data_IF_850347251998
#
_entry.id   IF_850347251998
#
_cell.length_a   1.000
_cell.length_b   1.000
_cell.length_c   1.000
_cell.angle_alpha   90.00
_cell.angle_beta   90.00
_cell.angle_gamma   90.00
#
_symmetry.space_group_name_H-M   'P 1'
#
loop_
_entity.id
_entity.type
_entity.pdbx_description
1 polymer ?
#
# COMPACT_ATOMS: atom_id res chain seq x y z
N UNK A 1 15.82 11.67 22.19
CA UNK A 1 15.11 11.42 21.37
C UNK A 1 14.07 12.62 21.40
N UNK A 2 14.07 13.50 20.19
CA UNK A 2 12.97 13.97 20.23
C UNK A 2 11.38 13.83 20.38
N UNK A 3 10.52 14.91 20.98
CA UNK A 3 9.25 14.60 21.29
C UNK A 3 8.35 13.76 19.73
N UNK A 4 8.81 14.30 18.59
CA UNK A 4 8.25 14.11 17.37
C UNK A 4 8.84 12.62 17.25
N UNK A 5 9.85 12.22 17.69
CA UNK A 5 10.75 10.74 17.24
C UNK A 5 9.59 9.70 17.87
N UNK A 6 9.56 10.27 19.83
CA UNK A 6 9.16 9.52 20.19
C UNK A 6 7.34 9.16 19.92
N UNK A 7 6.82 10.24 19.82
CA UNK A 7 5.63 9.92 19.08
C UNK A 7 5.12 8.89 17.77
N UNK A 8 6.28 9.05 16.70
CA UNK A 8 6.25 7.69 15.46
C UNK A 8 6.48 6.99 16.38
N UNK A 9 7.07 6.38 16.92
CA UNK A 9 6.96 4.92 17.79
C UNK A 9 6.44 4.55 18.27
N UNK A 10 5.65 5.75 19.30
CA UNK A 10 4.37 4.98 20.09
C UNK A 10 3.20 4.84 19.18
N UNK A 11 3.29 6.16 17.64
CA UNK A 11 2.29 5.74 16.58
C UNK A 11 2.26 4.32 16.10
N UNK A 12 3.47 3.90 15.73
CA UNK A 12 3.41 2.67 15.34
C UNK A 12 3.31 1.29 16.02
N UNK A 13 3.46 1.44 17.32
CA UNK A 13 3.33 0.27 18.05
C UNK A 13 1.70 0.39 18.38
N UNK A 14 0.93 1.54 17.98
CA UNK A 14 -0.07 1.53 18.72
C UNK A 14 -1.39 0.95 17.25
N UNK A 15 -0.62 1.31 15.95
CA UNK A 15 -1.36 1.06 14.69
C UNK A 15 -0.97 -0.54 14.84
N UNK A 16 0.40 -1.51 15.18
CA UNK A 16 0.83 -2.55 15.43
C UNK A 16 -0.45 -2.98 16.08
N UNK A 17 -1.41 -2.94 17.25
CA UNK A 17 -1.97 -2.98 18.02
C UNK A 17 -1.45 -3.69 19.48
N UNK A 18 0.02 -3.28 19.72
CA UNK A 18 0.85 -3.84 20.71
C UNK A 18 0.19 -3.52 22.15
N UNK A 19 0.07 -4.70 22.93
CA UNK A 19 -0.24 -4.19 24.52
C UNK A 19 1.16 -3.66 24.60
N UNK A 20 0.53 -3.72 26.46
CA UNK A 20 1.83 -3.01 27.11
C UNK A 20 2.93 -3.34 27.45
N UNK A 21 3.49 -4.46 26.92
CA UNK A 21 3.84 -5.56 27.52
C UNK A 21 4.96 -5.47 26.49
N UNK A 22 4.39 -5.19 25.14
CA UNK A 22 5.15 -5.26 23.51
C UNK A 22 5.37 -3.80 23.73
N UNK A 23 4.97 -3.04 23.79
CA UNK A 23 4.99 -1.64 23.89
C UNK A 23 6.66 -1.47 24.81
N UNK A 24 6.77 -1.74 26.27
CA UNK A 24 7.47 -1.62 26.94
C UNK A 24 8.94 -2.46 26.13
N UNK A 25 8.68 -3.64 25.57
CA UNK A 25 9.78 -3.89 25.06
C UNK A 25 10.51 -2.94 23.47
N UNK A 26 9.71 -2.48 23.02
CA UNK A 26 10.40 -1.48 21.76
C UNK A 26 10.74 -0.74 22.77
N UNK A 27 10.28 0.09 23.57
CA UNK A 27 10.61 1.36 24.17
C UNK A 27 12.37 1.07 24.87
N UNK A 28 12.18 -0.29 25.28
CA UNK A 28 13.90 -0.76 26.14
C UNK A 28 14.95 -1.06 24.79
N UNK A 29 14.19 -1.77 23.88
CA UNK A 29 15.09 -1.59 22.21
C UNK A 29 15.18 -0.28 21.63
N UNK A 30 14.82 0.51 22.10
CA UNK A 30 15.11 2.01 21.74
C UNK A 30 15.57 2.92 22.59
N UNK A 31 15.74 2.50 23.54
CA UNK A 31 16.84 3.40 24.38
C UNK A 31 18.04 2.90 24.34
N UNK A 32 18.34 1.51 24.17
CA UNK A 32 19.27 0.87 24.31
C UNK A 32 20.20 1.33 23.27
N UNK A 33 19.09 1.07 21.87
CA UNK A 33 19.96 1.41 20.51
C UNK A 33 20.28 3.05 20.70
N UNK A 34 19.69 3.63 21.35
CA UNK A 34 20.03 5.71 21.21
C UNK A 34 21.50 5.66 21.45
N UNK A 35 21.62 4.98 22.55
CA UNK A 35 22.78 4.99 23.43
C UNK A 35 23.79 4.81 22.22
N UNK A 36 23.98 3.97 21.69
CA UNK A 36 25.11 3.41 20.65
C UNK A 36 24.44 4.54 19.55
N UNK A 37 23.19 4.28 18.62
CA UNK A 37 23.48 4.83 17.12
C UNK A 37 22.39 6.05 16.99
N UNK A 38 22.53 6.79 15.96
CA UNK A 38 22.07 7.80 15.68
C UNK A 38 20.14 7.74 14.95
N UNK A 39 19.47 8.55 15.53
CA UNK A 39 17.94 8.13 15.13
C UNK A 39 17.78 7.35 13.67
N UNK A 40 18.32 8.41 12.70
CA UNK A 40 18.22 7.61 11.87
C UNK A 40 18.10 6.03 11.31
N UNK A 41 19.35 5.64 12.02
CA UNK A 41 19.51 4.11 12.08
C UNK A 41 19.10 3.43 12.87
N UNK A 42 18.39 3.64 14.22
CA UNK A 42 17.26 3.21 15.12
C UNK A 42 16.33 3.26 14.05
N UNK A 43 15.70 4.41 13.83
CA UNK A 43 14.10 4.65 12.67
C UNK A 43 13.87 3.28 12.28
N UNK A 44 15.10 2.97 11.36
CA UNK A 44 14.95 1.54 10.48
C UNK A 44 14.93 0.17 11.22
N UNK A 45 14.82 0.41 12.72
CA UNK A 45 14.72 -1.07 13.06
C UNK A 45 13.79 -1.18 13.86
N UNK A 46 12.97 0.04 14.15
CA UNK A 46 11.82 0.10 14.91
C UNK A 46 10.48 -1.08 14.33
N UNK A 47 10.56 -1.22 13.14
CA UNK A 47 9.23 -2.22 12.37
C UNK A 47 9.59 -3.45 12.81
N UNK A 48 11.30 -4.02 13.21
CA UNK A 48 11.29 -4.98 13.44
C UNK A 48 11.48 -5.44 14.82
N UNK A 49 11.32 -4.25 15.14
CA UNK A 49 11.32 -4.32 17.19
C UNK A 49 9.42 -4.56 17.20
N UNK A 50 8.89 -3.83 16.76
CA UNK A 50 7.57 -4.09 16.52
C UNK A 50 7.39 -5.54 16.24
N UNK A 51 7.74 -6.53 15.06
CA UNK A 51 7.66 -7.45 14.81
C UNK A 51 7.88 -8.60 15.92
N UNK A 52 9.15 -8.46 16.22
CA UNK A 52 9.78 -9.53 17.51
C UNK A 52 8.68 -8.98 18.95
N UNK A 53 8.77 -7.86 19.29
CA UNK A 53 7.71 -7.75 20.64
C UNK A 53 6.51 -8.43 20.68
N UNK A 54 5.70 -8.89 19.55
CA UNK A 54 4.64 -9.81 19.41
C UNK A 54 4.77 -10.70 17.76
N UNK A 55 5.26 -11.64 17.76
CA UNK A 55 5.42 -12.28 15.98
C UNK A 55 3.87 -13.17 16.03
N UNK A 56 3.19 -13.33 17.10
CA UNK A 56 1.78 -14.03 16.81
C UNK A 56 0.68 -12.76 16.14
N UNK A 57 0.59 -11.65 17.10
CA UNK A 57 0.26 -10.82 16.32
C UNK A 57 0.66 -9.77 14.92
N UNK A 58 1.69 -10.75 14.56
CA UNK A 58 1.69 -10.00 13.54
C UNK A 58 1.68 -11.06 12.52
N UNK A 59 1.92 -12.27 12.38
CA UNK A 59 1.20 -13.12 11.94
C UNK A 59 -0.30 -13.02 11.74
N UNK A 60 -1.12 -12.45 13.02
CA UNK A 60 -2.35 -12.71 12.79
C UNK A 60 -2.92 -11.26 11.96
N UNK A 61 -2.02 -9.87 12.06
CA UNK A 61 -2.00 -8.84 11.06
C UNK A 61 -2.08 -9.68 10.02
N UNK A 62 -0.48 -10.73 9.37
CA UNK A 62 -0.83 -10.75 8.29
C UNK A 62 -1.66 -11.76 6.97
N UNK A 63 -2.19 -12.34 8.48
CA UNK A 63 -3.64 -13.45 7.71
C UNK A 63 -4.47 -12.46 7.86
N UNK A 64 -5.14 -11.20 8.75
CA UNK A 64 -6.62 -10.38 8.38
C UNK A 64 -5.68 -9.88 7.10
N UNK A 65 -4.77 -9.30 7.15
CA UNK A 65 -4.30 -8.34 5.85
C UNK A 65 -4.47 -9.13 4.87
N UNK A 66 -4.47 -10.64 4.67
CA UNK A 66 -4.75 -11.29 3.37
C UNK A 66 -6.17 -11.25 3.36
N UNK A 67 -7.08 -11.37 4.15
CA UNK A 67 -8.76 -11.21 4.34
C UNK A 67 -8.76 -9.69 3.57
N UNK A 68 -7.81 -8.69 4.18
CA UNK A 68 -8.30 -7.33 3.61
C UNK A 68 -7.97 -7.01 2.48
N UNK A 69 -7.57 -7.98 1.60
CA UNK A 69 -6.81 -7.56 0.27
C UNK A 69 -8.17 -7.01 -0.57
N UNK A 70 -8.08 -5.88 -1.30
CA UNK A 70 -9.49 -5.20 -2.01
C UNK A 70 -8.45 -4.89 -2.67
N UNK A 71 -9.10 -4.02 -4.08
CA UNK A 71 -8.27 -3.29 -5.27
C UNK A 71 -9.89 -2.53 -5.59
N UNK A 72 -9.81 -0.80 -5.11
CA UNK A 72 -11.00 0.17 -5.34
C UNK A 72 -10.54 0.49 -6.53
N UNK A 73 -11.28 0.72 -7.46
CA UNK A 73 -11.70 2.46 -8.67
C UNK A 73 -12.73 2.94 -8.13
N UNK A 74 -11.99 3.89 -7.87
CA UNK A 74 -13.43 5.14 -8.15
C UNK A 74 -12.69 6.57 -8.39
N UNK A 75 -13.30 7.35 -7.82
CA UNK A 75 -13.09 9.10 -8.31
C UNK A 75 -13.15 9.65 -10.00
N UNK A 76 -14.02 8.76 -10.18
CA UNK A 76 -14.08 9.02 -11.81
C UNK A 76 -14.80 10.69 -12.22
N UNK A 77 -13.75 11.68 -12.37
CA UNK A 77 -13.56 13.03 -12.74
C UNK A 77 -12.49 13.44 -13.79
N UNK A 78 -13.26 14.41 -14.61
CA UNK A 78 -11.89 15.04 -15.66
C UNK A 78 -11.54 14.14 -16.62
N UNK A 79 -12.42 13.24 -17.03
CA UNK A 79 -11.45 11.53 -17.78
C UNK A 79 -10.65 10.61 -16.55
N UNK A 80 -10.23 11.17 -15.96
CA UNK A 80 -9.41 10.74 -14.32
C UNK A 80 -10.17 9.48 -13.62
N UNK A 81 -8.97 8.99 -13.20
CA UNK A 81 -9.60 7.71 -11.79
C UNK A 81 -8.71 7.34 -10.87
N UNK A 82 -8.95 6.97 -10.21
CA UNK A 82 -7.82 6.66 -8.69
C UNK A 82 -8.13 5.43 -8.58
N UNK A 83 -7.19 4.77 -8.45
CA UNK A 83 -7.03 3.20 -8.22
C UNK A 83 -5.90 2.87 -6.91
N UNK A 84 -6.40 2.15 -5.96
CA UNK A 84 -6.07 2.02 -4.94
C UNK A 84 -6.11 0.52 -3.85
N UNK A 85 -5.74 -0.20 -3.46
CA UNK A 85 -6.03 -1.07 -2.29
C UNK A 85 -4.88 -1.67 -1.89
N UNK A 86 -4.85 -3.08 -1.24
CA UNK A 86 -4.29 -4.15 -0.70
C UNK A 86 -4.13 -4.70 -1.68
N UNK A 87 -2.92 -5.74 -1.95
CA UNK A 87 -2.07 -6.57 -2.70
C UNK A 87 -1.02 -7.10 -1.89
N UNK A 88 -1.00 -8.67 -1.90
CA UNK A 88 -0.33 -9.11 -1.31
C UNK A 88 1.40 -8.82 -2.17
N UNK A 89 2.12 -8.75 -0.65
CA UNK A 89 4.13 -8.17 -0.86
C UNK A 89 4.53 -8.47 -2.20
N UNK A 90 4.31 -9.87 -2.56
CA UNK A 90 4.55 -10.45 -3.79
C UNK A 90 4.42 -10.26 -5.46
N UNK A 91 2.54 -9.88 -5.65
CA UNK A 91 2.17 -9.16 -6.54
C UNK A 91 2.08 -7.80 -6.63
N UNK A 92 2.62 -7.26 -5.32
CA UNK A 92 3.01 -5.30 -5.36
C UNK A 92 4.25 -5.13 -6.07
N UNK A 93 5.14 -5.81 -5.80
CA UNK A 93 6.64 -5.79 -6.61
C UNK A 93 6.12 -5.99 -8.20
N UNK A 94 5.83 -7.66 -8.15
CA UNK A 94 5.36 -8.36 -9.88
C UNK A 94 5.01 -6.97 -10.57
N UNK A 95 3.80 -6.08 -9.73
CA UNK A 95 2.78 -4.98 -10.52
C UNK A 95 3.79 -3.93 -10.82
N UNK A 96 4.59 -3.47 -9.57
CA UNK A 96 5.70 -2.40 -10.08
C UNK A 96 6.52 -2.76 -11.22
N UNK A 97 7.06 -3.79 -11.21
CA UNK A 97 8.12 -3.92 -12.16
C UNK A 97 7.33 -4.41 -13.58
N UNK A 98 6.09 -4.88 -13.64
CA UNK A 98 5.31 -4.79 -15.01
C UNK A 98 4.87 -3.59 -15.25
N UNK A 99 4.55 -2.75 -14.18
CA UNK A 99 4.11 -0.95 -15.29
C UNK A 99 5.08 -0.80 -15.48
N UNK A 100 6.81 -1.05 -14.48
CA UNK A 100 7.78 0.30 -15.45
C UNK A 100 8.63 -0.60 -16.87
N UNK A 101 7.92 -1.85 -16.76
CA UNK A 101 8.69 -2.41 -18.15
C UNK A 101 7.75 -2.25 -19.10
N UNK A 102 6.12 -2.14 -19.33
CA UNK A 102 4.89 -1.06 -19.99
C UNK A 102 5.63 0.56 -20.15
N UNK A 103 5.74 0.84 -19.58
CA UNK A 103 6.08 2.21 -19.63
C UNK A 103 7.53 2.71 -20.46
N UNK A 104 8.11 2.04 -20.32
CA UNK A 104 9.56 1.90 -21.10
C UNK A 104 9.34 1.84 -22.11
N UNK A 105 8.10 1.22 -22.74
CA UNK A 105 7.47 0.64 -23.84
C UNK A 105 6.70 1.83 -24.96
N UNK A 106 6.31 2.60 -23.87
CA UNK A 106 5.25 3.90 -23.73
C UNK A 106 6.03 4.93 -24.86
N UNK A 107 5.83 5.79 -25.69
CA UNK A 107 6.36 7.04 -26.01
C UNK A 107 7.12 7.39 -25.12
N UNK A 108 8.39 8.33 -24.96
CA UNK A 108 8.96 9.11 -24.42
C UNK A 108 8.83 10.38 -24.07
N UNK A 109 7.86 11.26 -24.65
CA UNK A 109 7.57 12.71 -24.60
C UNK A 109 7.01 12.72 -23.34
N UNK A 110 6.59 12.17 -22.31
CA UNK A 110 5.92 12.45 -20.78
C UNK A 110 6.78 11.57 -19.52
N UNK A 111 6.92 12.51 -19.12
CA UNK A 111 7.65 12.18 -17.68
C UNK A 111 7.00 10.24 -17.39
N UNK A 112 8.33 9.99 -16.76
CA UNK A 112 7.91 8.25 -16.78
C UNK A 112 6.84 7.81 -15.72
N UNK A 113 6.34 8.60 -14.63
CA UNK A 113 4.98 8.45 -13.74
C UNK A 113 3.81 8.90 -14.51
N UNK A 114 3.45 9.47 -15.44
CA UNK A 114 3.07 9.71 -16.45
C UNK A 114 2.33 8.24 -17.31
N UNK A 115 3.89 7.91 -17.89
CA UNK A 115 3.61 6.72 -18.63
C UNK A 115 3.86 5.43 -17.84
N UNK A 116 3.76 4.96 -16.21
CA UNK A 116 3.77 4.19 -15.81
C UNK A 116 2.19 4.15 -15.48
N UNK A 117 1.25 5.43 -15.33
CA UNK A 117 -0.03 5.31 -15.45
C UNK A 117 -0.61 4.55 -16.35
N UNK A 118 -0.29 5.05 -17.70
CA UNK A 118 -0.82 4.90 -18.94
C UNK A 118 -0.44 3.15 -18.78
N UNK A 119 0.73 2.80 -18.07
CA UNK A 119 0.68 1.05 -18.35
C UNK A 119 -0.12 0.61 -17.49
N UNK A 120 -1.06 0.72 -16.64
CA UNK A 120 -2.03 0.47 -16.18
C UNK A 120 -2.99 -0.26 -16.73
N UNK A 121 -3.72 0.91 -17.88
CA UNK A 121 -4.47 0.80 -18.72
C UNK A 121 -4.18 -0.08 -19.96
N UNK A 122 -2.80 -0.30 -19.83
CA UNK A 122 -2.37 -1.53 -20.96
C UNK A 122 -2.45 -3.33 -20.51
N UNK A 123 -1.99 -3.26 -19.20
CA UNK A 123 -2.48 -3.91 -18.59
C UNK A 123 -3.47 -4.24 -18.07
N UNK A 124 -5.04 -3.61 -18.79
CA UNK A 124 -6.26 -3.84 -18.49
C UNK A 124 -6.43 -4.14 -19.69
N UNK A 125 -6.37 -3.39 -20.58
CA UNK A 125 -6.22 -3.71 -22.02
C UNK A 125 -6.30 -5.49 -22.74
N UNK A 126 -4.91 -5.62 -22.29
CA UNK A 126 -4.27 -6.94 -22.24
C UNK A 126 -5.04 -8.34 -21.71
N UNK A 127 -5.42 -7.72 -20.40
CA UNK A 127 -6.40 -8.73 -19.71
C UNK A 127 -8.04 -9.06 -20.24
N UNK A 128 -8.55 -8.16 -21.04
CA UNK A 128 -9.63 -7.99 -22.03
C UNK A 128 -9.18 -8.42 -22.81
N UNK A 129 -7.92 -8.70 -23.35
CA UNK A 129 -7.88 -9.31 -25.23
C UNK A 129 -7.84 -8.05 -26.04
N UNK A 130 -8.02 -7.19 -25.54
CA UNK A 130 -8.10 -5.75 -26.44
C UNK A 130 -6.61 -4.65 -26.89
N UNK A 131 -6.38 -4.48 -27.87
CA UNK A 131 -5.50 -4.14 -29.09
C UNK A 131 -5.31 -2.51 -28.94
N UNK A 132 -6.29 -1.95 -28.87
CA UNK A 132 -6.39 -0.77 -28.60
C UNK A 132 -7.82 0.00 -27.51
N UNK A 133 -7.95 0.83 -27.32
CA UNK A 133 -8.71 1.82 -26.83
C UNK A 133 -10.30 1.40 -27.27
N UNK A 134 -11.02 1.12 -26.81
CA UNK A 134 -12.68 0.98 -27.08
C UNK A 134 -12.98 2.61 -27.76
N UNK A 135 -13.01 2.70 -29.31
CA UNK A 135 -13.54 3.92 -29.78
C UNK A 135 -14.73 4.44 -29.56
N UNK A 136 -15.64 3.86 -28.87
CA UNK A 136 -16.67 4.29 -27.81
C UNK A 136 -17.20 3.25 -26.62
N UNK A 137 -16.57 4.14 -25.77
CA UNK A 137 -16.46 3.88 -24.24
C UNK A 137 -18.03 4.68 -23.71
N UNK A 138 -18.82 2.93 -24.26
CA UNK A 138 -20.14 3.11 -23.11
C UNK A 138 -20.02 2.88 -21.87
N UNK A 139 -19.77 4.10 -21.44
CA UNK A 139 -19.54 4.04 -19.93
C UNK A 139 -20.97 3.68 -19.16
N UNK A 140 -21.00 2.01 -19.38
CA UNK A 140 -22.50 1.49 -18.32
C UNK A 140 -21.90 2.18 -17.15
N UNK A 141 -22.95 3.20 -16.45
CA UNK A 141 -22.71 3.26 -14.73
C UNK A 141 -23.71 2.60 -14.55
N UNK A 142 -23.40 1.51 -14.05
CA UNK A 142 -24.01 0.45 -13.34
C UNK A 142 -24.23 0.79 -12.14
N UNK A 143 -25.57 1.64 -11.77
CA UNK A 143 -26.14 2.41 -10.35
C UNK A 143 -25.80 0.74 -9.68
N UNK A 144 -25.37 0.96 -8.38
CA UNK A 144 -25.50 0.17 -7.59
C UNK A 144 -26.84 0.34 -6.65
N UNK A 145 -27.78 -0.48 -7.02
CA UNK A 145 -28.98 -0.54 -6.42
C UNK A 145 -28.42 -0.46 -5.01
N UNK A 146 -28.75 0.25 -3.62
CA UNK A 146 -28.13 -0.11 -2.50
C UNK A 146 -28.83 -1.38 -1.81
N UNK A 147 -28.39 -2.29 -1.29
CA UNK A 147 -29.01 -3.11 -0.43
C UNK A 147 -29.87 -2.72 0.69
N UNK A 148 -31.28 -3.62 0.52
CA UNK A 148 -32.59 -3.33 0.90
C UNK A 148 -32.46 -3.13 2.60
N UNK A 149 -31.10 -3.69 3.31
CA UNK A 149 -31.18 -3.05 4.45
C UNK A 149 -30.52 -1.52 4.88
N UNK A 150 -30.32 -0.66 3.71
CA UNK A 150 -29.88 0.70 3.64
C UNK A 150 -31.12 1.64 3.25
N UNK A 151 -32.49 0.91 3.23
CA UNK A 151 -33.78 1.73 3.30
C UNK A 151 -34.46 1.51 4.61
#
# INVERSE_FOLDING_TARGET
>A
MRFFEAARVARACVLAGLDAAACAFVDRQCTIALTMQPWSRVRGRVDGWILLADPALAAEREREAAGARTMIVAGFKDGHCDIWGRVGAADGLDLDQALGAIAKTLPTDTPLQHRRAAAVGVLARQALGHTELPRTAQIIVVSAIPPAWAM
#
